data_IF_569245494346
#
_entry.id   IF_569245494346
#
_cell.length_a   1.000
_cell.length_b   1.000
_cell.length_c   1.000
_cell.angle_alpha   90.00
_cell.angle_beta   90.00
_cell.angle_gamma   90.00
#
_symmetry.space_group_name_H-M   'P 1'
#
loop_
_entity.id
_entity.type
_entity.pdbx_description
1 polymer ?
#
# COMPACT_ATOMS: atom_id res chain seq x y z
N UNK A 1 -11.46 30.73 -3.70
CA UNK A 1 -10.32 31.86 -3.08
C UNK A 1 -9.74 31.16 -1.79
N UNK A 2 -9.29 30.68 -1.32
CA UNK A 2 -9.42 29.81 -0.06
C UNK A 2 -8.02 31.29 0.04
N UNK A 3 -8.43 31.68 1.71
CA UNK A 3 -7.11 32.33 1.92
C UNK A 3 -6.15 32.02 2.78
N UNK A 4 -4.83 32.46 2.01
CA UNK A 4 -3.43 31.77 2.51
C UNK A 4 -3.34 31.46 4.23
N UNK A 5 -3.63 30.49 4.90
CA UNK A 5 -3.26 30.13 6.27
C UNK A 5 -2.14 30.90 6.87
N UNK A 6 -0.47 30.78 5.95
CA UNK A 6 0.23 31.17 6.51
C UNK A 6 1.13 32.34 6.43
N UNK A 7 1.34 33.51 7.24
CA UNK A 7 1.53 34.84 6.95
C UNK A 7 3.29 34.79 6.36
N UNK A 8 3.37 35.43 5.21
CA UNK A 8 4.61 35.85 4.35
C UNK A 8 6.32 35.27 5.98
N UNK A 9 6.16 35.84 6.99
CA UNK A 9 7.05 35.58 7.87
C UNK A 9 7.56 33.97 7.98
N UNK A 10 6.16 33.18 8.15
CA UNK A 10 6.28 31.97 8.32
C UNK A 10 6.75 30.86 7.63
N UNK A 11 6.66 31.64 6.23
CA UNK A 11 6.95 31.10 4.84
C UNK A 11 8.43 31.10 4.92
N UNK A 12 8.74 32.43 5.08
CA UNK A 12 10.51 32.85 4.88
C UNK A 12 11.01 31.96 6.16
N UNK A 13 10.81 31.64 7.22
CA UNK A 13 11.04 30.94 7.99
C UNK A 13 11.19 29.19 7.71
N UNK A 14 10.36 29.06 7.50
CA UNK A 14 10.17 27.45 6.79
C UNK A 14 10.63 27.35 5.39
N UNK A 15 10.99 28.30 4.43
CA UNK A 15 12.07 28.16 3.66
C UNK A 15 13.63 28.02 4.01
N UNK A 16 13.91 29.10 4.95
CA UNK A 16 15.06 29.04 5.35
C UNK A 16 15.56 27.75 5.82
N UNK A 17 14.43 27.18 6.83
CA UNK A 17 14.84 26.04 8.11
C UNK A 17 14.55 24.36 6.67
N UNK A 18 13.98 24.82 5.28
CA UNK A 18 14.14 23.77 4.24
C UNK A 18 15.23 24.30 3.75
N UNK A 19 16.31 24.90 3.35
CA UNK A 19 17.14 24.66 2.66
C UNK A 19 18.59 25.00 3.96
N UNK A 20 18.71 24.98 4.71
CA UNK A 20 19.57 24.55 6.15
C UNK A 20 19.19 22.83 6.15
N UNK A 21 18.15 22.11 5.74
CA UNK A 21 17.86 21.05 5.84
C UNK A 21 18.55 20.16 4.32
N UNK A 22 19.51 20.62 4.36
CA UNK A 22 19.97 19.97 2.64
C UNK A 22 20.17 18.36 2.65
N UNK A 23 20.53 17.89 1.35
CA UNK A 23 20.07 17.00 0.37
C UNK A 23 20.33 15.96 1.70
N UNK A 24 21.49 15.62 2.22
CA UNK A 24 22.33 15.28 3.28
C UNK A 24 20.86 15.02 4.67
N UNK A 25 20.50 15.32 4.97
CA UNK A 25 19.36 15.60 5.68
C UNK A 25 18.32 14.34 5.66
N UNK A 26 17.59 14.40 3.97
CA UNK A 26 16.81 13.13 3.88
C UNK A 26 17.35 12.01 4.19
N UNK A 27 18.96 11.54 3.99
CA UNK A 27 19.45 10.22 4.13
C UNK A 27 19.49 10.29 5.70
N UNK A 28 19.59 10.91 6.53
CA UNK A 28 20.13 10.94 8.20
C UNK A 28 18.57 10.60 8.51
N UNK A 29 17.30 11.28 7.81
CA UNK A 29 16.16 10.91 8.50
C UNK A 29 15.39 9.32 8.42
N UNK A 30 15.91 9.14 7.15
CA UNK A 30 16.05 7.45 6.71
C UNK A 30 16.33 6.17 7.82
N UNK A 31 17.91 6.66 8.08
CA UNK A 31 18.54 6.45 8.91
C UNK A 31 17.95 6.31 10.70
N UNK A 32 17.77 7.52 11.34
CA UNK A 32 17.24 7.36 12.33
C UNK A 32 15.83 7.06 12.71
N UNK A 33 15.43 6.25 14.02
CA UNK A 33 14.58 5.52 14.51
C UNK A 33 14.02 4.81 13.75
N UNK A 34 14.35 3.92 12.70
CA UNK A 34 13.34 3.44 12.01
C UNK A 34 12.23 3.44 10.61
N UNK A 35 12.59 4.86 10.75
CA UNK A 35 12.09 5.54 9.27
C UNK A 35 12.40 4.67 8.06
N UNK A 36 13.22 4.47 7.64
CA UNK A 36 13.94 3.83 6.72
C UNK A 36 12.75 2.78 6.19
N UNK A 37 12.72 1.87 7.28
CA UNK A 37 11.57 1.05 7.34
C UNK A 37 10.38 1.60 6.85
N UNK A 38 9.47 2.22 7.38
CA UNK A 38 7.88 2.90 7.05
C UNK A 38 8.55 3.30 5.84
N UNK A 39 8.93 3.99 5.38
CA UNK A 39 9.49 3.98 3.75
C UNK A 39 9.02 2.85 2.89
N UNK A 40 9.71 1.90 3.05
CA UNK A 40 10.24 0.61 2.98
C UNK A 40 8.81 -0.39 2.77
N UNK A 41 7.97 -0.74 3.46
CA UNK A 41 6.73 -0.55 3.66
C UNK A 41 5.70 0.06 2.66
N UNK A 42 5.82 1.77 2.41
CA UNK A 42 5.46 2.08 1.55
C UNK A 42 4.90 1.56 0.00
N UNK A 43 6.44 1.03 -0.40
CA UNK A 43 7.27 0.58 -1.25
C UNK A 43 6.60 -0.94 -1.42
N UNK A 44 6.77 -1.51 -0.39
CA UNK A 44 6.00 -2.98 -0.82
C UNK A 44 4.71 -3.37 -0.97
N UNK A 45 4.22 -2.44 0.54
CA UNK A 45 2.19 -2.44 -0.37
C UNK A 45 2.43 -1.82 -1.59
N UNK A 46 2.91 -1.08 -1.93
CA UNK A 46 2.49 -0.51 -3.28
C UNK A 46 2.61 -1.38 -4.47
N UNK A 47 3.72 -2.45 -4.15
CA UNK A 47 4.18 -3.84 -4.91
C UNK A 47 2.95 -4.71 -4.79
N UNK A 48 2.41 -4.98 -4.11
CA UNK A 48 1.31 -6.29 -3.50
C UNK A 48 0.32 -5.41 -4.52
N UNK A 49 -0.28 -4.61 -4.35
CA UNK A 49 -1.03 -3.53 -4.73
C UNK A 49 -1.39 -3.66 -6.18
N UNK A 50 -0.41 -3.12 -6.85
CA UNK A 50 -0.11 -2.93 -8.05
C UNK A 50 0.23 -4.35 -8.68
N UNK A 51 0.85 -5.45 -8.36
CA UNK A 51 1.16 -6.94 -8.76
C UNK A 51 -0.78 -7.52 -8.82
N UNK A 52 -1.73 -7.42 -7.66
CA UNK A 52 -2.32 -7.80 -7.58
C UNK A 52 -3.83 -7.51 -8.79
N UNK A 53 -3.32 -5.86 -8.45
CA UNK A 53 -4.48 -5.29 -9.93
C UNK A 53 -4.06 -5.31 -11.46
N UNK A 54 -3.09 -6.06 -11.66
CA UNK A 54 -2.10 -6.31 -12.78
C UNK A 54 -2.71 -7.83 -13.18
N UNK A 55 -2.58 -8.55 -12.06
CA UNK A 55 -2.87 -9.65 -12.49
C UNK A 55 -4.20 -10.19 -12.56
N UNK A 56 -5.09 -9.71 -11.69
CA UNK A 56 -6.59 -10.18 -11.60
C UNK A 56 -6.94 -10.45 -13.11
N UNK A 57 -6.93 -8.80 -13.61
CA UNK A 57 -7.97 -8.68 -14.99
C UNK A 57 -7.46 -10.12 -16.41
N UNK A 58 -5.70 -10.10 -16.17
CA UNK A 58 -5.09 -11.09 -17.04
C UNK A 58 -5.63 -12.47 -16.95
N UNK A 59 -5.24 -12.52 -15.23
CA UNK A 59 -6.29 -14.70 -15.06
C UNK A 59 -7.61 -14.32 -15.76
N UNK A 60 -8.08 -13.26 -15.32
CA UNK A 60 -9.71 -13.62 -15.23
C UNK A 60 -9.64 -13.47 -17.07
N UNK A 61 -9.08 -12.97 -17.71
CA UNK A 61 -9.26 -12.53 -19.17
C UNK A 61 -9.09 -14.55 -19.58
N UNK A 62 -7.70 -14.68 -19.60
CA UNK A 62 -7.22 -16.09 -19.92
C UNK A 62 -8.05 -17.29 -19.65
N UNK A 63 -8.10 -17.42 -18.27
CA UNK A 63 -9.26 -18.16 -17.48
C UNK A 63 -10.59 -18.31 -17.76
N UNK A 64 -11.17 -17.43 -17.56
CA UNK A 64 -12.80 -17.31 -17.36
C UNK A 64 -13.47 -16.86 -18.27
N UNK A 65 -12.88 -16.23 -19.56
CA UNK A 65 -13.06 -15.63 -20.87
C UNK A 65 -13.70 -14.42 -20.33
N UNK A 66 -13.17 -13.48 -19.08
CA UNK A 66 -13.75 -12.73 -18.63
C UNK A 66 -13.41 -11.35 -20.04
N UNK A 67 -14.12 -10.50 -19.98
CA UNK A 67 -14.07 -9.52 -20.76
C UNK A 67 -14.09 -8.00 -19.43
N UNK A 68 -13.58 -6.37 -20.35
CA UNK A 68 -13.55 -5.54 -19.15
C UNK A 68 -14.75 -5.28 -18.25
N UNK A 69 -16.13 -5.82 -19.05
CA UNK A 69 -17.36 -5.23 -17.92
C UNK A 69 -17.36 -6.29 -16.64
N UNK A 70 -17.21 -7.54 -16.53
CA UNK A 70 -16.90 -8.63 -15.38
C UNK A 70 -15.87 -8.02 -14.33
N UNK A 71 -14.42 -7.85 -15.49
CA UNK A 71 -13.89 -6.88 -13.88
C UNK A 71 -13.64 -6.05 -13.75
N UNK A 72 -14.60 -5.10 -14.37
CA UNK A 72 -15.12 -3.83 -14.04
C UNK A 72 -16.16 -4.09 -12.91
N UNK A 73 -16.99 -4.67 -12.75
CA UNK A 73 -18.18 -5.18 -11.81
C UNK A 73 -17.16 -5.55 -10.64
N UNK A 74 -16.18 -6.22 -10.72
CA UNK A 74 -15.20 -6.70 -9.25
C UNK A 74 -14.78 -5.49 -8.80
N UNK A 75 -13.85 -4.72 -9.30
CA UNK A 75 -13.39 -3.71 -9.08
C UNK A 75 -14.25 -2.62 -8.41
N UNK A 76 -15.77 -2.59 -9.21
CA UNK A 76 -16.75 -1.55 -8.83
C UNK A 76 -17.16 -2.11 -7.71
N UNK A 77 -17.29 -3.32 -7.07
CA UNK A 77 -17.85 -4.13 -5.81
C UNK A 77 -16.57 -3.47 -4.87
N UNK A 78 -15.42 -3.80 -5.45
CA UNK A 78 -14.34 -3.52 -3.83
C UNK A 78 -14.04 -1.99 -3.80
N UNK A 79 -14.40 -1.24 -5.04
CA UNK A 79 -14.81 0.60 -4.48
C UNK A 79 -15.80 0.60 -3.65
N UNK A 80 -16.90 0.11 -3.50
CA UNK A 80 -17.85 0.10 -2.50
C UNK A 80 -17.59 -0.07 -1.15
N UNK A 81 -17.02 -1.69 -1.46
CA UNK A 81 -16.29 -1.77 0.09
C UNK A 81 -15.34 -1.25 0.48
N UNK A 82 -14.12 -0.54 -0.13
CA UNK A 82 -13.54 0.50 0.46
C UNK A 82 -13.81 1.62 0.97
N UNK A 83 -14.89 2.19 0.12
CA UNK A 83 -15.94 3.38 0.76
C UNK A 83 -16.84 3.11 1.84
N UNK A 84 -17.06 2.19 2.29
CA UNK A 84 -17.42 1.38 3.54
C UNK A 84 -16.31 1.39 4.66
N UNK A 85 -15.18 0.76 4.43
CA UNK A 85 -14.54 0.45 5.55
C UNK A 85 -13.28 1.94 5.63
N UNK A 86 -13.10 2.66 4.64
CA UNK A 86 -12.44 3.93 4.95
C UNK A 86 -13.65 4.69 5.36
N UNK A 87 -14.54 5.09 4.94
CA UNK A 87 -15.58 6.09 5.44
C UNK A 87 -16.20 5.34 6.48
N UNK A 88 -16.41 4.57 7.10
CA UNK A 88 -17.67 3.86 8.10
C UNK A 88 -16.42 3.57 9.16
N UNK A 89 -15.56 2.54 8.69
CA UNK A 89 -15.34 1.41 9.99
C UNK A 89 -13.57 1.84 10.56
N UNK A 90 -12.95 2.48 9.42
CA UNK A 90 -11.28 2.95 9.62
C UNK A 90 -11.68 3.50 11.22
N UNK A 91 -12.18 4.49 10.98
CA UNK A 91 -12.24 5.48 12.51
C UNK A 91 -12.46 4.38 13.78
N UNK A 92 -13.52 3.95 13.80
CA UNK A 92 -13.79 3.06 15.21
C UNK A 92 -13.12 2.14 15.24
N UNK A 93 -12.33 1.51 14.26
CA UNK A 93 -11.36 0.23 14.45
C UNK A 93 -9.94 1.07 14.87
N UNK A 94 -9.58 2.70 14.80
CA UNK A 94 -8.55 2.65 14.94
C UNK A 94 -8.56 3.14 16.19
N UNK A 95 -9.66 3.55 17.10
CA UNK A 95 -9.75 4.03 18.50
C UNK A 95 -9.76 2.80 19.04
N UNK A 96 -10.44 1.84 18.89
CA UNK A 96 -10.40 0.30 19.23
C UNK A 96 -9.35 -0.26 19.53
N UNK A 97 -8.58 -0.55 18.58
CA UNK A 97 -6.94 -1.02 18.22
C UNK A 97 -5.92 -0.37 18.29
N UNK A 98 -5.43 0.94 17.83
CA UNK A 98 -4.71 1.87 17.76
C UNK A 98 -4.12 1.44 16.17
N UNK A 99 -3.43 2.27 16.03
CA UNK A 99 -2.73 2.62 14.33
C UNK A 99 -1.86 1.06 14.01
N UNK A 100 -0.91 0.78 14.89
CA UNK A 100 -0.16 -0.86 14.83
C UNK A 100 -0.73 -1.66 14.58
N UNK A 101 -1.48 -1.75 15.54
CA UNK A 101 -2.52 -3.27 15.73
C UNK A 101 -2.90 -3.55 14.52
N UNK A 102 -4.36 -2.73 13.82
CA UNK A 102 -5.06 -2.53 13.06
C UNK A 102 -4.10 -2.58 11.67
N UNK A 103 -2.79 -1.76 11.49
CA UNK A 103 -2.00 -2.51 10.24
C UNK A 103 -1.28 -3.48 10.10
N UNK A 104 -1.40 -4.03 11.34
CA UNK A 104 -0.74 -5.50 11.31
C UNK A 104 -1.93 -6.68 11.08
N UNK A 105 -3.19 -6.53 11.25
CA UNK A 105 -4.68 -7.11 11.08
C UNK A 105 -4.80 -6.98 9.33
N UNK A 106 -4.39 -5.96 9.11
CA UNK A 106 -4.52 -5.12 7.45
C UNK A 106 -3.48 -5.86 6.69
N UNK A 107 -1.98 -6.07 7.08
CA UNK A 107 -1.46 -6.63 6.50
C UNK A 107 -1.92 -8.34 6.38
N UNK A 108 -1.79 -8.62 7.33
CA UNK A 108 -2.08 -10.21 7.44
C UNK A 108 -3.32 -10.93 6.71
N UNK A 109 -4.40 -10.01 6.44
CA UNK A 109 -5.54 -9.99 5.92
C UNK A 109 -5.16 -10.11 4.31
N UNK A 110 -3.96 -8.77 3.62
CA UNK A 110 -3.27 -8.72 3.00
C UNK A 110 -3.09 -10.37 2.35
N UNK A 111 -1.85 -10.74 3.31
CA UNK A 111 -1.33 -11.80 2.91
C UNK A 111 -2.39 -13.17 2.48
N UNK A 112 -3.76 -13.34 3.76
CA UNK A 112 -4.41 -14.45 3.88
C UNK A 112 -4.76 -14.77 2.62
N UNK A 113 -5.41 -13.08 1.71
CA UNK A 113 -5.60 -13.51 0.38
C UNK A 113 -5.28 -13.98 -0.18
N UNK A 114 -3.64 -13.25 -0.61
CA UNK A 114 -3.18 -13.82 -1.40
C UNK A 114 -2.41 -15.12 -1.28
N UNK A 115 -2.50 -15.55 -0.13
CA UNK A 115 -1.99 -16.65 0.22
C UNK A 115 -3.23 -17.85 -0.46
N UNK A 116 -4.50 -17.18 -0.31
CA UNK A 116 -5.63 -18.21 -0.98
C UNK A 116 -5.59 -18.21 -2.53
N UNK A 117 -5.44 -17.29 -2.78
CA UNK A 117 -5.31 -17.02 -4.65
C UNK A 117 -4.24 -17.98 -4.70
N UNK A 118 -3.24 -18.26 -4.09
CA UNK A 118 -2.13 -19.30 -4.75
C UNK A 118 -2.86 -20.86 -5.28
N UNK A 119 -3.54 -21.16 -3.85
CA UNK A 119 -4.27 -22.35 -3.88
C UNK A 119 -5.34 -22.72 -4.30
N UNK A 120 -6.13 -21.37 -4.86
CA UNK A 120 -7.33 -20.97 -5.33
C UNK A 120 -7.68 -21.95 -6.95
N UNK A 121 -8.45 -22.97 -6.60
CA UNK A 121 -8.68 -23.83 -7.87
C UNK A 121 -10.21 -23.55 -8.58
N UNK A 122 -11.09 -23.08 -7.79
CA UNK A 122 -12.25 -22.37 -8.19
C UNK A 122 -12.07 -20.86 -8.58
N UNK A 123 -13.22 -20.63 -9.46
CA UNK A 123 -13.43 -19.11 -9.78
C UNK A 123 -13.76 -18.41 -8.24
N UNK A 124 -14.76 -19.42 -7.60
CA UNK A 124 -15.35 -17.94 -6.13
C UNK A 124 -14.13 -17.97 -5.70
N UNK A 125 -13.26 -19.40 -4.63
CA UNK A 125 -12.38 -18.71 -4.43
C UNK A 125 -10.78 -17.83 -4.59
N UNK A 126 -10.96 -17.90 -5.87
CA UNK A 126 -9.73 -16.65 -6.14
C UNK A 126 -10.96 -15.34 -6.50
N UNK A 127 -11.94 -15.33 -6.87
CA UNK A 127 -12.13 -13.87 -6.73
C UNK A 127 -12.33 -13.45 -5.47
N UNK A 128 -13.17 -14.39 -4.34
CA UNK A 128 -12.80 -14.25 -2.88
C UNK A 128 -12.07 -13.69 -2.18
N UNK A 129 -10.67 -14.34 -2.50
CA UNK A 129 -9.22 -14.24 -1.98
C UNK A 129 -8.88 -12.29 -2.88
N UNK A 130 -8.99 -12.19 -4.03
CA UNK A 130 -9.19 -10.80 -4.40
C UNK A 130 -9.47 -9.66 -3.13
N UNK A 131 -11.28 -10.42 -2.84
CA UNK A 131 -11.68 -9.39 -1.67
C UNK A 131 -11.47 -8.90 -0.84
N UNK A 132 -10.34 -10.37 0.06
CA UNK A 132 -10.06 -10.57 1.41
C UNK A 132 -8.82 -9.32 1.00
N UNK A 133 -7.81 -9.67 0.08
CA UNK A 133 -6.21 -9.29 -0.11
C UNK A 133 -6.81 -7.62 -0.13
N UNK A 134 -7.69 -7.30 -1.37
CA UNK A 134 -7.84 -6.13 -1.27
C UNK A 134 -8.32 -5.43 -0.38
N UNK A 135 -9.40 -5.74 0.55
CA UNK A 135 -9.72 -5.04 1.88
C UNK A 135 -9.07 -4.56 2.66
N UNK A 136 -7.73 -5.98 2.83
CA UNK A 136 -7.34 -5.48 3.95
C UNK A 136 -5.71 -4.18 3.02
N UNK A 137 -5.26 -4.49 2.04
CA UNK A 137 -4.30 -3.53 1.13
C UNK A 137 -5.14 -2.26 1.77
N UNK A 138 -6.68 -2.04 1.49
CA UNK A 138 -7.39 -0.76 1.44
C UNK A 138 -6.84 0.27 2.36
N UNK A 139 -6.42 -0.35 3.97
CA UNK A 139 -6.71 0.00 5.74
C UNK A 139 -5.27 0.56 5.39
N UNK A 140 -3.96 -0.15 4.79
CA UNK A 140 -2.62 -0.45 5.08
C UNK A 140 -2.15 1.20 4.98
N UNK A 141 -2.56 1.38 3.93
CA UNK A 141 -2.04 3.42 2.90
C UNK A 141 -2.53 4.61 4.21
N UNK A 142 -3.62 4.51 4.67
CA UNK A 142 -4.24 5.59 5.52
C UNK A 142 -3.35 5.04 6.94
N UNK A 143 -3.35 4.26 7.64
CA UNK A 143 -2.87 3.63 8.45
C UNK A 143 -1.25 4.01 8.81
N UNK A 144 -0.47 3.71 7.26
CA UNK A 144 0.66 3.57 7.19
C UNK A 144 1.20 5.60 6.84
N UNK A 145 0.20 6.46 6.67
CA UNK A 145 0.23 7.35 6.53
C UNK A 145 0.22 8.19 7.95
N UNK A 146 -0.88 7.29 8.83
CA UNK A 146 -0.44 8.04 9.98
C UNK A 146 0.13 8.40 11.01
N UNK A 147 1.03 6.79 10.87
CA UNK A 147 1.54 6.44 11.71
C UNK A 147 2.84 7.40 11.24
N UNK A 148 3.41 7.42 10.24
CA UNK A 148 4.38 7.94 9.64
C UNK A 148 4.36 9.27 9.67
N UNK A 149 2.90 10.62 9.78
CA UNK A 149 2.27 11.77 10.18
C UNK A 149 2.97 11.88 11.78
N UNK A 150 2.38 11.03 12.59
CA UNK A 150 3.01 11.03 14.06
C UNK A 150 4.36 10.86 14.81
N UNK A 151 5.09 10.12 13.93
CA UNK A 151 6.65 10.01 14.00
C UNK A 151 7.49 10.76 13.87
N UNK A 152 7.21 11.82 12.52
CA UNK A 152 7.61 12.61 12.00
C UNK A 152 7.36 13.73 12.75
N UNK A 153 8.11 14.56 13.32
CA UNK A 153 8.94 16.10 13.77
C UNK A 153 8.00 17.05 12.80
N UNK A 154 7.47 17.98 12.79
CA UNK A 154 6.12 19.18 12.03
C UNK A 154 7.02 19.61 10.58
N UNK A 155 8.51 19.96 11.60
CA UNK A 155 9.46 20.65 10.77
C UNK A 155 9.80 19.78 9.13
N UNK A 156 9.50 18.45 9.31
CA UNK A 156 10.27 17.70 8.38
C UNK A 156 9.36 16.49 7.76
N UNK A 157 7.84 16.14 8.47
CA UNK A 157 6.90 16.05 7.88
C UNK A 157 6.67 15.81 6.48
N UNK A 158 6.29 17.30 5.98
CA UNK A 158 6.42 17.66 4.28
C UNK A 158 7.03 16.31 3.89
N UNK A 159 8.52 16.54 3.74
CA UNK A 159 9.57 16.01 3.50
C UNK A 159 9.40 14.07 3.57
N UNK A 160 9.58 14.05 4.99
CA UNK A 160 9.02 12.06 5.39
C UNK A 160 8.05 11.91 4.22
N UNK A 161 6.67 12.48 4.37
CA UNK A 161 5.85 12.14 3.56
C UNK A 161 5.89 11.88 2.02
N UNK A 162 6.70 12.97 1.38
CA UNK A 162 7.37 13.75 0.06
C UNK A 162 7.81 12.15 -0.44
N UNK A 163 8.70 11.59 0.45
CA UNK A 163 9.73 10.49 0.57
C UNK A 163 9.01 8.72 0.45
N UNK A 164 7.76 8.80 1.16
CA UNK A 164 7.21 7.76 1.25
C UNK A 164 6.14 7.51 -0.01
N UNK A 165 5.60 9.25 -0.17
CA UNK A 165 5.60 9.14 -1.52
C UNK A 165 6.24 8.73 -2.48
N UNK A 166 6.95 9.30 -3.37
CA UNK A 166 7.97 8.72 -4.25
C UNK A 166 8.40 7.39 -3.68
N UNK A 167 8.28 6.35 -2.24
CA UNK A 167 8.40 4.85 -2.69
C UNK A 167 7.54 4.10 -2.73
N UNK A 168 6.48 4.73 -2.87
CA UNK A 168 4.97 4.22 -3.01
C UNK A 168 5.04 3.94 -4.96
N UNK A 169 5.43 5.62 -5.50
CA UNK A 169 5.55 5.05 -7.16
C UNK A 169 6.26 4.33 -7.44
N UNK A 170 7.86 4.43 -6.85
CA UNK A 170 8.43 2.85 -7.28
C UNK A 170 7.94 1.89 -7.08
N UNK A 171 7.16 1.31 -5.72
CA UNK A 171 6.33 0.30 -6.18
C UNK A 171 5.18 -0.04 -7.11
N UNK A 172 4.51 1.01 -7.40
CA UNK A 172 3.56 0.66 -8.69
C UNK A 172 3.97 0.75 -9.48
N UNK A 173 5.47 0.94 -10.37
CA UNK A 173 6.27 0.34 -11.42
C UNK A 173 6.34 -0.91 -10.98
N UNK A 174 7.76 -0.93 -9.89
CA UNK A 174 7.90 -2.69 -9.57
C UNK A 174 6.88 -3.46 -9.60
N UNK A 175 5.95 -3.47 -9.28
CA UNK A 175 4.64 -4.45 -9.53
C UNK A 175 4.20 -5.28 -10.15
N UNK A 176 3.74 -4.22 -11.42
CA UNK A 176 3.87 -5.00 -12.52
C UNK A 176 4.63 -5.64 -13.44
N UNK A 177 5.95 -5.03 -13.29
CA UNK A 177 7.25 -5.99 -14.03
C UNK A 177 7.89 -6.81 -13.09
N UNK A 178 7.60 -7.27 -12.09
CA UNK A 178 8.11 -7.98 -11.24
C UNK A 178 6.64 -9.64 -11.39
N UNK A 179 5.17 -9.25 -11.32
CA UNK A 179 4.37 -9.99 -11.67
C UNK A 179 4.68 -10.44 -13.08
N UNK A 180 4.69 -9.50 -14.20
CA UNK A 180 5.04 -10.06 -15.58
C UNK A 180 5.77 -11.09 -15.46
N UNK A 181 6.96 -11.05 -14.79
CA UNK A 181 8.42 -11.60 -15.35
C UNK A 181 8.05 -13.04 -14.55
N UNK A 182 7.37 -12.83 -13.22
CA UNK A 182 6.99 -14.01 -12.88
C UNK A 182 5.85 -15.11 -13.19
N UNK A 183 4.88 -14.24 -14.63
CA UNK A 183 3.94 -14.72 -15.40
C UNK A 183 4.73 -15.29 -16.37
N UNK A 184 5.86 -14.50 -16.79
CA UNK A 184 6.86 -15.07 -18.26
C UNK A 184 7.01 -16.30 -17.84
N UNK A 185 8.01 -16.63 -16.64
CA UNK A 185 8.87 -17.72 -16.48
C UNK A 185 7.67 -18.60 -15.95
N UNK A 186 7.13 -18.36 -14.72
CA UNK A 186 6.06 -19.55 -14.19
C UNK A 186 4.82 -19.79 -14.26
N UNK A 187 4.27 -19.06 -15.17
CA UNK A 187 2.61 -19.01 -14.94
C UNK A 187 1.81 -18.28 -13.92
N UNK A 188 0.67 -18.14 -14.61
CA UNK A 188 -0.30 -17.82 -12.95
C UNK A 188 0.38 -17.77 -11.33
N UNK A 189 0.68 -19.34 -11.52
CA UNK A 189 0.81 -20.15 -9.95
C UNK A 189 2.03 -19.03 -9.34
N UNK A 190 2.99 -19.18 -10.08
CA UNK A 190 4.22 -18.66 -10.11
C UNK A 190 4.19 -16.98 -10.05
N UNK A 191 3.57 -16.42 -10.17
CA UNK A 191 2.88 -14.75 -10.45
C UNK A 191 2.02 -14.57 -9.30
N UNK A 192 1.21 -15.21 -8.68
CA UNK A 192 0.62 -15.20 -7.46
C UNK A 192 1.59 -15.69 -6.47
N UNK A 193 2.26 -16.53 -6.54
CA UNK A 193 3.57 -16.72 -5.61
C UNK A 193 4.31 -15.71 -5.24
N UNK A 194 4.80 -15.18 -6.24
CA UNK A 194 6.28 -14.17 -6.30
C UNK A 194 5.27 -12.93 -5.51
N UNK A 195 4.48 -12.78 -5.65
CA UNK A 195 3.04 -11.78 -4.87
C UNK A 195 3.16 -11.69 -3.33
N UNK A 196 2.53 -13.33 -2.99
CA UNK A 196 2.68 -13.45 -1.36
C UNK A 196 4.04 -13.38 -0.95
N UNK A 197 5.28 -14.00 -2.08
CA UNK A 197 6.30 -13.77 -1.09
C UNK A 197 6.42 -12.05 -0.55
N UNK A 198 6.36 -11.48 -1.66
CA UNK A 198 6.96 -9.63 -1.14
C UNK A 198 5.81 -9.51 0.25
N UNK A 199 4.69 -10.03 0.23
CA UNK A 199 3.66 -9.49 1.42
C UNK A 199 4.37 -10.09 2.16
N UNK A 200 4.71 -11.66 2.43
CA UNK A 200 5.13 -11.76 3.67
C UNK A 200 6.34 -11.40 4.53
N UNK A 201 6.78 -10.79 3.35
CA UNK A 201 8.39 -9.94 3.29
C UNK A 201 7.77 -8.63 4.09
N UNK A 202 6.82 -7.76 3.47
CA UNK A 202 6.05 -6.71 4.31
C UNK A 202 5.42 -7.07 5.84
N UNK A 203 4.94 -8.35 5.82
CA UNK A 203 4.57 -8.71 6.75
C UNK A 203 5.26 -8.51 7.92
N UNK A 204 6.41 -10.09 7.72
CA UNK A 204 7.49 -10.03 8.76
C UNK A 204 7.92 -8.62 9.07
N UNK A 205 7.95 -7.30 8.45
CA UNK A 205 8.55 -5.79 8.55
C UNK A 205 7.67 -5.46 9.70
N UNK A 206 6.54 -5.61 9.83
CA UNK A 206 5.51 -4.89 10.51
C UNK A 206 5.38 -5.92 11.54
N UNK A 207 5.36 -6.91 11.90
CA UNK A 207 5.47 -7.53 13.43
C UNK A 207 7.41 -7.47 14.20
N UNK A 208 8.06 -6.42 13.29
CA UNK A 208 9.27 -6.35 13.97
C UNK A 208 9.33 -4.45 14.68
#
# INVERSE_FOLDING_TARGET
FLPESLGAEKRAAARAQQRSAGAGSSYRILRDGGNGLLVLQFCLHNICVSSLTYLFPLWAGDTLAWGPRQVGIVFGIQGAIMVVVQGGLLGPLVRNLGELQLLRIAVTALVAGLGMGVYADTMILKVSSIFVAMTGATLCMPLLNAILSHRAPLVIRGQMLGIAGAAASWGRVAGPLLAGFNLALFGYPGAWFGSLLVSLFYMAWCYR
#
